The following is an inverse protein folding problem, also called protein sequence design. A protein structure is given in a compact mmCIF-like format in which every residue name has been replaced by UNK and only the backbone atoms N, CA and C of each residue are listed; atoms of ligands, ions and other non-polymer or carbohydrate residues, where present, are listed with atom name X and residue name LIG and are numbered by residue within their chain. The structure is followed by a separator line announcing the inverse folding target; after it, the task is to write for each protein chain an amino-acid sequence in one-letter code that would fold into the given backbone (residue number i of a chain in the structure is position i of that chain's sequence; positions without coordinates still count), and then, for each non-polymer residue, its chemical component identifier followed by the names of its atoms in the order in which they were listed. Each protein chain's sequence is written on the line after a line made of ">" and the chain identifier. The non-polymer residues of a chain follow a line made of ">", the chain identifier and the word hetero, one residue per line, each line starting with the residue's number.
data_IF_281625389189
#
_entry.id   IF_281625389189
#
_cell.length_a   1.000
_cell.length_b   1.000
_cell.length_c   1.000
_cell.angle_alpha   90.00
_cell.angle_beta   90.00
_cell.angle_gamma   90.00
#
_symmetry.space_group_name_H-M   'P 1'
#
loop_
_entity.id
_entity.type
_entity.pdbx_description
1 polymer ?
#
# COMPACT_ATOMS: atom_id res chain seq x y z
N UNK A 1 46.91 51.74 32.14
CA UNK A 1 45.78 50.86 31.99
C UNK A 1 44.85 51.89 31.57
N UNK A 2 44.15 51.66 30.29
CA UNK A 2 43.84 50.49 29.50
C UNK A 2 43.78 50.59 27.98
N UNK A 3 44.19 49.71 27.47
CA UNK A 3 44.29 49.68 25.67
C UNK A 3 42.65 49.23 25.45
N UNK A 4 41.97 50.39 24.41
CA UNK A 4 40.67 50.17 23.72
C UNK A 4 41.20 48.97 22.67
N UNK A 5 40.70 48.26 22.23
CA UNK A 5 40.54 46.91 21.10
C UNK A 5 39.31 47.19 21.04
N UNK A 6 39.14 47.30 19.26
CA UNK A 6 38.03 47.67 18.92
C UNK A 6 37.66 45.74 17.95
N UNK A 7 36.80 45.16 18.38
CA UNK A 7 36.50 43.96 17.18
C UNK A 7 35.15 43.98 16.83
N UNK A 8 35.17 43.61 15.66
CA UNK A 8 34.36 43.75 14.41
C UNK A 8 32.73 42.88 15.14
N UNK A 9 31.90 43.23 14.22
CA UNK A 9 30.30 42.72 14.42
C UNK A 9 30.75 41.05 14.09
N UNK A 10 29.59 40.08 14.14
CA UNK A 10 29.19 39.22 13.70
C UNK A 10 27.79 39.35 13.86
N UNK A 11 27.02 40.18 12.67
CA UNK A 11 26.05 39.71 12.23
C UNK A 11 25.46 38.06 12.05
N UNK A 12 25.09 37.31 13.27
CA UNK A 12 24.91 35.91 13.38
C UNK A 12 23.14 36.10 12.39
N UNK A 13 23.20 35.64 11.13
CA UNK A 13 22.37 35.37 10.06
C UNK A 13 21.21 34.75 11.11
N UNK A 14 19.94 34.86 11.72
CA UNK A 14 19.10 34.46 12.14
C UNK A 14 18.14 33.79 10.82
N UNK A 15 18.85 32.77 10.56
CA UNK A 15 17.68 31.77 9.26
C UNK A 15 16.08 31.55 10.29
N UNK A 16 15.21 32.14 9.47
CA UNK A 16 13.60 31.91 10.29
C UNK A 16 13.44 30.24 10.00
N UNK A 17 13.53 30.43 11.16
CA UNK A 17 12.96 29.22 12.04
C UNK A 17 11.42 29.03 11.73
N UNK A 18 10.65 29.04 11.12
CA UNK A 18 9.61 29.17 10.62
C UNK A 18 8.96 27.28 11.87
N UNK A 19 8.35 28.27 12.71
CA UNK A 19 7.89 26.26 13.71
C UNK A 19 6.53 26.02 13.06
N UNK A 20 7.17 24.89 12.60
CA UNK A 20 6.02 24.56 11.64
C UNK A 20 4.73 23.60 13.14
N UNK A 21 3.51 23.56 12.63
CA UNK A 21 2.73 23.37 13.74
C UNK A 21 1.62 21.70 13.46
N UNK A 22 2.38 21.00 13.85
CA UNK A 22 1.90 19.58 13.37
C UNK A 22 0.36 19.64 14.01
N UNK A 23 -0.55 18.80 13.35
CA UNK A 23 -2.05 18.56 13.94
C UNK A 23 -2.01 17.07 14.39
N UNK A 24 -0.63 16.27 14.76
CA UNK A 24 -0.42 15.36 15.26
C UNK A 24 0.97 14.78 14.50
N UNK A 25 1.20 13.60 16.03
CA UNK A 25 3.09 13.06 16.02
C UNK A 25 3.09 12.25 14.56
N UNK A 26 1.83 11.98 14.19
CA UNK A 26 2.07 10.95 12.88
C UNK A 26 2.08 11.86 11.55
N UNK A 27 1.68 13.30 11.20
CA UNK A 27 2.69 14.32 10.36
C UNK A 27 3.62 14.48 11.09
N UNK A 28 4.38 14.68 12.16
CA UNK A 28 5.71 14.73 12.30
C UNK A 28 6.29 13.98 12.31
N UNK A 29 6.34 12.28 12.04
CA UNK A 29 6.76 11.46 11.38
C UNK A 29 7.19 11.39 10.26
N UNK A 30 6.11 11.62 9.22
CA UNK A 30 6.23 11.89 7.75
C UNK A 30 7.05 12.98 7.36
N UNK A 31 7.29 14.00 8.07
CA UNK A 31 8.03 15.52 7.74
C UNK A 31 9.73 14.93 8.23
N UNK A 32 9.79 14.29 9.36
CA UNK A 32 11.14 13.97 9.55
C UNK A 32 11.58 12.48 9.05
N UNK A 33 10.72 11.61 8.37
CA UNK A 33 10.81 11.01 6.94
C UNK A 33 11.73 11.87 5.91
N UNK A 34 10.96 12.60 5.66
CA UNK A 34 11.30 13.50 4.20
C UNK A 34 12.68 14.37 4.68
N UNK A 35 12.55 14.97 5.70
CA UNK A 35 14.41 15.11 6.21
C UNK A 35 15.19 14.49 6.22
N UNK A 36 15.03 13.22 6.80
CA UNK A 36 15.87 11.84 7.19
C UNK A 36 16.56 11.44 5.76
N UNK A 37 15.62 11.70 4.93
CA UNK A 37 16.03 11.15 3.47
C UNK A 37 16.53 11.73 2.29
N UNK A 38 16.53 13.34 2.55
CA UNK A 38 16.82 14.35 1.76
C UNK A 38 15.62 14.32 0.07
N UNK A 39 14.45 14.27 0.85
CA UNK A 39 12.60 13.87 -0.25
C UNK A 39 11.96 15.35 0.13
N UNK A 40 11.88 15.76 -1.05
CA UNK A 40 10.49 16.54 -0.73
C UNK A 40 9.43 16.41 -0.46
N UNK A 41 8.54 16.81 0.40
CA UNK A 41 7.20 16.34 0.83
C UNK A 41 6.09 15.90 -0.36
N UNK A 42 6.41 16.86 -1.22
CA UNK A 42 5.50 16.18 -2.68
C UNK A 42 6.08 15.46 -3.36
N UNK A 43 7.05 14.55 -2.93
CA UNK A 43 7.38 13.48 -3.86
C UNK A 43 6.83 12.04 -2.98
N UNK A 44 6.54 12.55 -2.53
CA UNK A 44 5.81 11.19 -1.29
C UNK A 44 4.05 11.11 -1.67
N UNK A 45 3.99 12.08 -3.03
CA UNK A 45 2.50 11.59 -3.87
C UNK A 45 3.12 10.67 -5.09
N UNK A 46 4.11 10.17 -5.25
CA UNK A 46 4.98 9.72 -6.42
C UNK A 46 5.02 8.25 -5.71
N UNK A 47 5.31 7.99 -4.55
CA UNK A 47 5.98 6.67 -3.68
C UNK A 47 5.18 5.77 -4.34
N UNK A 48 5.34 4.52 -4.97
CA UNK A 48 5.20 3.39 -5.00
C UNK A 48 5.12 2.84 -3.21
N UNK A 49 4.12 1.37 -3.60
CA UNK A 49 3.87 1.09 -2.06
C UNK A 49 4.66 0.61 -1.57
N UNK A 50 6.08 0.04 -2.15
CA UNK A 50 7.46 -0.20 -0.76
C UNK A 50 8.23 0.96 -0.03
N UNK A 51 8.23 1.95 -0.94
CA UNK A 51 8.75 3.11 -0.37
C UNK A 51 7.58 3.60 0.63
N UNK A 52 6.66 3.49 0.30
CA UNK A 52 5.17 3.79 0.98
C UNK A 52 5.51 2.86 2.44
N UNK A 53 5.98 1.74 2.52
CA UNK A 53 5.52 0.54 3.68
C UNK A 53 7.13 1.24 4.34
N UNK A 54 8.07 2.24 3.48
CA UNK A 54 9.23 2.46 4.33
C UNK A 54 8.66 3.37 5.70
N UNK A 55 7.80 4.12 4.75
CA UNK A 55 7.15 5.53 5.73
C UNK A 55 6.50 4.96 6.92
N UNK A 56 5.45 4.22 6.93
CA UNK A 56 4.59 3.56 7.83
C UNK A 56 5.56 2.59 9.06
N UNK A 57 6.70 2.35 8.31
CA UNK A 57 7.53 1.35 9.48
C UNK A 57 8.46 2.71 10.13
N UNK A 58 8.97 4.18 9.35
CA UNK A 58 9.76 5.01 10.38
C UNK A 58 8.37 5.56 10.83
N UNK A 59 6.96 5.85 10.95
CA UNK A 59 6.27 6.14 11.89
C UNK A 59 6.12 4.99 12.78
N UNK A 60 6.08 4.22 12.37
CA UNK A 60 6.17 2.76 13.82
C UNK A 60 7.03 3.70 14.81
N UNK A 61 8.29 3.01 14.50
CA UNK A 61 10.07 3.73 15.31
C UNK A 61 9.54 5.07 15.98
N UNK A 62 8.78 5.81 15.34
CA UNK A 62 8.79 7.02 15.92
C UNK A 62 7.97 7.46 16.89
N UNK A 63 6.63 6.93 16.69
CA UNK A 63 5.24 7.40 17.43
C UNK A 63 4.66 6.00 18.03
N UNK A 64 4.83 4.95 17.61
CA UNK A 64 4.33 3.63 18.33
C UNK A 64 5.07 2.78 18.66
N UNK A 65 6.28 2.66 18.93
CA UNK A 65 7.41 2.14 18.92
C UNK A 65 7.43 2.36 20.72
N UNK A 66 7.44 1.42 21.38
CA UNK A 66 7.65 1.76 23.09
C UNK A 66 9.14 2.75 22.92
N UNK A 67 8.74 3.79 24.07
CA UNK A 67 10.12 3.94 25.09
C UNK A 67 10.01 3.23 26.19
N UNK A 68 11.40 2.24 26.27
CA UNK A 68 11.71 1.55 27.18
C UNK A 68 11.77 2.03 28.62
N UNK A 69 11.86 3.90 28.49
CA UNK A 69 11.70 4.37 29.95
C UNK A 69 10.60 4.94 30.24
N UNK A 70 9.58 4.90 29.62
CA UNK A 70 7.97 5.43 30.29
C UNK A 70 7.51 4.66 31.71
N UNK A 71 8.34 3.56 32.22
CA UNK A 71 7.65 3.12 33.44
C UNK A 71 6.24 2.25 33.51
N UNK A 72 5.35 2.20 32.42
CA UNK A 72 4.42 1.77 32.21
C UNK A 72 4.75 0.04 31.74
N UNK A 73 4.23 -0.91 32.35
CA UNK A 73 4.14 -2.02 32.25
C UNK A 73 2.40 -2.50 31.47
N UNK A 74 2.73 -2.70 29.99
CA UNK A 74 1.74 -2.95 29.16
C UNK A 74 1.59 -4.61 28.86
N UNK A 75 0.62 -5.05 29.43
CA UNK A 75 0.36 -6.37 30.09
C UNK A 75 0.45 -7.27 28.33
N UNK A 76 -0.19 -6.54 27.17
CA UNK A 76 -0.43 -7.27 26.43
C UNK A 76 -0.07 -6.64 24.56
N UNK A 77 0.66 -5.31 25.01
CA UNK A 77 1.54 -4.86 24.04
C UNK A 77 2.88 -4.08 24.81
N UNK A 78 4.06 -5.38 24.97
CA UNK A 78 5.11 -4.40 25.91
C UNK A 78 6.00 -3.94 24.88
N UNK A 79 6.05 -4.00 23.42
CA UNK A 79 6.85 -3.78 22.65
C UNK A 79 5.52 -2.36 21.75
N UNK A 80 4.22 -1.92 21.97
CA UNK A 80 4.26 -0.67 21.08
C UNK A 80 3.35 0.05 22.33
N UNK A 81 3.05 1.13 22.67
CA UNK A 81 2.63 2.42 23.14
C UNK A 81 0.53 2.43 22.69
N UNK A 82 0.35 1.59 21.96
CA UNK A 82 -1.82 1.99 21.64
C UNK A 82 -1.31 0.71 22.79
N UNK A 83 -3.11 1.39 23.30
CA UNK A 83 -3.54 0.36 24.34
C UNK A 83 -4.43 -0.39 23.46
N UNK A 84 -4.80 -1.72 23.06
CA UNK A 84 -5.72 -2.90 22.88
C UNK A 84 -6.85 -2.02 23.28
N UNK A 85 -7.13 -2.24 24.56
CA UNK A 85 -8.65 -1.71 25.34
C UNK A 85 -9.07 -0.13 25.23
N UNK A 86 -8.15 0.16 24.29
CA UNK A 86 -8.87 1.78 24.18
C UNK A 86 -9.68 1.61 22.63
N UNK A 87 -10.39 1.30 22.55
CA UNK A 87 -11.45 1.09 21.74
C UNK A 87 -11.41 2.73 20.75
N UNK A 88 -11.68 3.55 21.08
CA UNK A 88 -11.98 4.96 20.50
C UNK A 88 -10.45 5.37 20.07
N UNK A 89 -9.13 5.12 20.96
CA UNK A 89 -8.07 5.56 20.52
C UNK A 89 -7.64 4.41 19.12
N UNK A 90 -8.22 3.47 19.10
CA UNK A 90 -8.03 2.26 18.40
C UNK A 90 -8.45 2.56 16.83
N UNK A 91 -9.78 3.03 16.68
CA UNK A 91 -10.38 4.26 16.07
C UNK A 91 -9.99 5.30 15.18
N UNK A 92 -9.97 6.24 16.26
CA UNK A 92 -9.13 7.44 15.70
C UNK A 92 -7.68 7.33 14.91
N UNK A 93 -7.00 6.55 15.44
CA UNK A 93 -5.89 6.37 15.04
C UNK A 93 -5.66 5.33 13.35
N UNK A 94 -6.89 4.20 13.23
CA UNK A 94 -7.58 4.09 12.18
C UNK A 94 -8.15 5.24 11.24
N UNK A 95 -8.98 6.24 11.70
CA UNK A 95 -9.22 7.12 11.01
C UNK A 95 -8.08 7.78 10.29
N UNK A 96 -6.94 8.49 11.19
CA UNK A 96 -5.50 9.24 10.58
C UNK A 96 -5.14 8.46 9.91
N UNK A 97 -5.11 7.13 9.66
CA UNK A 97 -3.81 5.92 8.63
C UNK A 97 -4.79 6.17 7.45
N UNK A 98 -6.31 6.51 7.44
CA UNK A 98 -7.09 5.87 6.11
C UNK A 98 -7.11 7.43 5.47
N UNK A 99 -7.05 8.35 6.37
CA UNK A 99 -7.52 9.54 5.66
C UNK A 99 -5.91 10.19 4.97
N UNK A 100 -5.04 9.66 5.63
CA UNK A 100 -3.72 10.24 5.30
C UNK A 100 -3.25 9.16 3.41
N UNK A 101 -3.55 7.97 4.02
CA UNK A 101 -3.80 6.83 2.76
C UNK A 101 -4.73 7.54 1.27
N UNK A 102 -5.67 8.23 1.57
CA UNK A 102 -6.63 9.31 1.08
C UNK A 102 -5.54 10.10 0.10
N UNK A 103 -5.16 11.06 0.97
CA UNK A 103 -4.54 12.19 0.83
C UNK A 103 -2.83 12.04 -0.02
N UNK A 104 -2.22 11.08 0.47
CA UNK A 104 -1.05 10.82 -0.18
C UNK A 104 -1.82 9.77 -1.55
N UNK A 105 -2.59 9.40 -1.99
CA UNK A 105 -3.11 8.24 -3.18
C UNK A 105 -3.17 6.92 -3.29
N UNK A 106 -2.65 6.24 -1.72
CA UNK A 106 -2.12 5.31 -1.41
C UNK A 106 -3.28 4.32 -1.12
N UNK A 107 -2.53 2.71 -0.97
CA UNK A 107 -3.76 1.50 -0.96
C UNK A 107 -3.95 1.54 0.41
N UNK A 108 -5.29 1.89 0.88
CA UNK A 108 -5.23 1.47 2.27
C UNK A 108 -5.31 0.48 2.60
N UNK A 109 -4.50 -0.41 3.72
CA UNK A 109 -4.98 -1.79 3.68
C UNK A 109 -4.39 -2.21 4.98
N UNK A 110 -5.00 -3.30 5.98
CA UNK A 110 -4.80 -4.18 7.44
C UNK A 110 -3.16 -4.34 7.52
N UNK A 111 -2.66 -4.95 6.49
CA UNK A 111 -1.06 -4.91 6.33
C UNK A 111 -0.11 -3.35 6.48
N UNK A 112 -0.95 -2.75 5.83
CA UNK A 112 -0.19 -1.18 6.22
C UNK A 112 -0.32 -0.80 7.15
N UNK A 113 -1.87 -0.54 8.02
CA UNK A 113 -1.76 -0.35 9.16
C UNK A 113 -1.49 -1.00 10.47
N UNK A 114 -1.61 -2.33 10.19
CA UNK A 114 -0.13 -3.13 10.72
C UNK A 114 1.36 -2.94 11.23
N UNK A 115 1.60 -2.20 9.80
CA UNK A 115 3.13 -1.70 9.51
C UNK A 115 3.27 -0.50 10.39
N UNK A 116 2.41 0.49 10.56
CA UNK A 116 2.03 1.80 11.10
C UNK A 116 1.85 1.72 12.65
N UNK A 117 1.36 0.87 12.87
CA UNK A 117 0.95 0.83 14.46
C UNK A 117 1.89 -0.23 15.04
N UNK A 118 2.42 -1.58 14.82
CA UNK A 118 2.81 -2.49 15.15
C UNK A 118 2.08 -3.41 15.68
N UNK A 119 0.68 -3.59 15.50
CA UNK A 119 -0.14 -4.55 15.26
C UNK A 119 0.00 -5.75 14.40
N UNK A 120 0.25 -6.87 15.38
CA UNK A 120 0.48 -8.06 14.27
C UNK A 120 -0.85 -8.26 13.93
N UNK A 121 -0.38 -8.88 12.41
CA UNK A 121 -1.89 -9.07 11.82
C UNK A 121 -2.40 -10.26 12.21
N UNK A 122 -2.46 -11.43 12.93
CA UNK A 122 -2.78 -11.76 13.79
C UNK A 122 -3.60 -11.47 14.54
N UNK A 123 -3.07 -10.55 15.07
CA UNK A 123 -4.05 -9.75 16.21
C UNK A 123 -5.29 -9.56 15.67
N UNK A 124 -4.98 -8.68 14.02
CA UNK A 124 -5.95 -7.68 13.55
C UNK A 124 -7.20 -8.95 12.98
N UNK A 125 -6.59 -9.81 12.67
CA UNK A 125 -7.86 -11.24 12.14
C UNK A 125 -8.30 -11.67 13.27
N UNK A 126 -7.61 -11.84 14.80
CA UNK A 126 -8.33 -12.30 15.48
C UNK A 126 -9.32 -11.36 16.37
N UNK A 127 -9.07 -10.11 16.10
CA UNK A 127 -10.49 -9.12 16.73
C UNK A 127 -11.57 -9.27 15.86
N UNK A 128 -10.94 -9.48 14.29
CA UNK A 128 -11.85 -9.34 13.14
C UNK A 128 -12.92 -10.77 13.25
N UNK A 129 -12.53 -11.92 14.04
CA UNK A 129 -13.20 -13.22 14.41
C UNK A 129 -13.50 -13.58 14.97
N UNK A 130 -13.13 -12.52 16.35
CA UNK A 130 -13.84 -12.66 17.91
C UNK A 130 -14.63 -11.27 18.46
N UNK A 131 -15.71 -10.87 17.69
CA UNK A 131 -16.40 -10.05 18.01
C UNK A 131 -16.95 -9.24 19.45
N UNK A 132 -16.85 -9.93 20.32
CA UNK A 132 -17.20 -10.08 21.46
C UNK A 132 -15.75 -10.25 22.44
N UNK A 133 -14.56 -9.82 21.74
CA UNK A 133 -13.20 -10.12 21.94
C UNK A 133 -13.37 -8.47 23.16
N UNK A 134 -12.84 -8.39 24.82
CA UNK A 134 -12.54 -7.69 24.88
C UNK A 134 -11.70 -6.15 24.70
N UNK A 135 -11.08 -6.63 23.97
CA UNK A 135 -10.01 -5.50 23.42
C UNK A 135 -9.97 -5.93 22.00
N UNK A 136 -9.70 -4.95 20.96
CA UNK A 136 -9.49 -4.50 19.85
C UNK A 136 -10.73 -4.18 19.52
N UNK A 137 -11.23 -4.23 18.02
CA UNK A 137 -12.37 -3.55 17.57
C UNK A 137 -12.54 -4.67 16.00
N UNK A 138 -13.68 -5.18 16.51
CA UNK A 138 -13.77 -6.19 15.02
C UNK A 138 -14.37 -5.04 13.80
N UNK A 139 -15.15 -3.95 14.04
CA UNK A 139 -15.54 -3.31 13.27
C UNK A 139 -13.98 -2.46 12.54
N UNK A 140 -12.99 -2.41 13.24
CA UNK A 140 -12.24 -1.61 12.85
C UNK A 140 -11.54 -2.58 11.59
N UNK A 141 -11.52 -3.47 11.65
CA UNK A 141 -10.62 -4.04 10.83
C UNK A 141 -11.44 -4.17 9.65
N UNK A 142 -12.97 -4.18 9.68
CA UNK A 142 -14.09 -4.38 8.50
C UNK A 142 -14.08 -3.08 7.72
N UNK A 143 -13.55 -2.55 8.92
CA UNK A 143 -13.83 -0.55 8.06
C UNK A 143 -12.47 -0.49 7.42
N UNK A 144 -11.00 -1.11 7.56
CA UNK A 144 -9.87 -0.90 7.06
C UNK A 144 -10.18 -2.21 5.61
N UNK A 145 -11.05 -2.99 5.87
CA UNK A 145 -10.83 -3.71 4.24
C UNK A 145 -12.03 -2.78 3.70
N UNK A 146 -13.34 -2.32 4.09
CA UNK A 146 -14.12 -1.44 3.52
C UNK A 146 -13.10 -0.41 2.69
N UNK A 147 -12.92 0.08 3.38
CA UNK A 147 -11.34 1.43 2.68
C UNK A 147 -10.64 0.83 1.78
N UNK A 148 -9.67 -0.64 1.93
CA UNK A 148 -9.17 -1.17 0.86
C UNK A 148 -9.52 -1.39 -0.40
N UNK A 149 -11.18 -1.69 -0.49
CA UNK A 149 -12.08 -2.07 -1.52
C UNK A 149 -11.86 -0.61 -2.57
N UNK A 150 -12.04 0.44 -1.51
CA UNK A 150 -12.46 1.88 -2.01
C UNK A 150 -11.50 2.66 -2.88
N UNK A 151 -9.96 2.58 -1.68
CA UNK A 151 -9.21 3.13 -1.88
C UNK A 151 -8.75 2.60 -3.39
N UNK A 152 -8.86 1.17 -3.32
CA UNK A 152 -8.37 0.65 -5.13
C UNK A 152 -8.87 0.77 -6.18
N UNK A 153 -10.48 0.93 -5.56
CA UNK A 153 -11.35 1.61 -6.39
C UNK A 153 -11.07 2.95 -7.09
N UNK A 154 -11.27 3.48 -6.54
CA UNK A 154 -10.81 5.36 -6.68
C UNK A 154 -9.61 5.52 -7.04
N UNK A 155 -8.68 4.67 -7.03
CA UNK A 155 -7.31 4.50 -8.42
C UNK A 155 -7.81 4.14 -9.94
N UNK A 156 -8.83 3.08 -9.75
CA UNK A 156 -9.38 2.66 -10.89
C UNK A 156 -9.95 3.78 -11.54
N UNK A 157 -11.09 4.52 -10.87
CA UNK A 157 -11.81 5.28 -11.56
C UNK A 157 -10.95 6.87 -12.30
N UNK A 158 -9.70 7.07 -11.09
CA UNK A 158 -9.06 8.29 -11.53
C UNK A 158 -7.98 8.01 -12.52
N UNK A 159 -7.87 6.46 -12.56
CA UNK A 159 -6.69 6.06 -14.29
C UNK A 159 -5.00 6.53 -13.25
N UNK A 160 -5.29 6.14 -11.74
CA UNK A 160 -3.81 6.01 -11.25
C UNK A 160 -3.44 4.78 -11.10
N UNK A 161 -2.14 4.58 -11.67
CA UNK A 161 -1.34 3.41 -11.29
C UNK A 161 -1.69 2.00 -12.67
N UNK A 162 -1.31 1.09 -12.47
CA UNK A 162 -1.83 0.13 -13.17
C UNK A 162 -3.47 -0.56 -12.97
N UNK A 163 -3.95 -0.24 -14.39
CA UNK A 163 -5.53 -0.60 -14.15
C UNK A 163 -5.59 -2.30 -14.39
N UNK A 164 -5.35 -2.82 -14.90
CA UNK A 164 -5.25 -4.31 -14.99
C UNK A 164 -4.59 -4.33 -13.34
N UNK A 165 -3.59 -5.04 -12.80
CA UNK A 165 -3.39 -4.92 -11.57
C UNK A 165 -4.10 -4.91 -10.70
N UNK A 166 -4.49 -3.33 -10.61
CA UNK A 166 -5.61 -2.65 -9.57
C UNK A 166 -7.22 -3.80 -10.01
N UNK A 167 -7.54 -3.88 -11.29
CA UNK A 167 -8.85 -4.98 -11.28
C UNK A 167 -8.60 -6.58 -10.93
N UNK A 168 -7.28 -6.72 -11.48
CA UNK A 168 -6.60 -8.22 -10.28
C UNK A 168 -6.79 -8.43 -9.26
N UNK A 169 -6.55 -7.69 -8.02
CA UNK A 169 -6.37 -7.41 -6.87
C UNK A 169 -8.21 -7.33 -6.78
N UNK A 170 -9.04 -6.68 -7.17
CA UNK A 170 -10.29 -6.15 -6.77
C UNK A 170 -11.34 -7.73 -7.33
N UNK A 171 -10.73 -8.04 -8.12
CA UNK A 171 -11.37 -9.53 -8.42
C UNK A 171 -10.93 -11.04 -7.91
N UNK A 172 -9.61 -10.89 -6.98
CA UNK A 172 -9.88 -11.51 -6.30
C UNK A 172 -10.06 -11.78 -4.85
N UNK A 173 -9.70 -10.22 -4.00
CA UNK A 173 -10.15 -10.37 -3.04
C UNK A 173 -11.60 -9.86 -2.33
N UNK A 174 -12.19 -9.33 -3.73
CA UNK A 174 -13.70 -8.67 -3.93
C UNK A 174 -14.75 -9.10 -4.34
N UNK A 175 -14.11 -9.65 -5.27
CA UNK A 175 -15.28 -10.20 -6.36
C UNK A 175 -15.97 -9.46 -7.54
N UNK A 176 -15.16 -8.42 -7.88
CA UNK A 176 -15.43 -7.43 -8.70
C UNK A 176 -16.39 -7.95 -9.92
N UNK A 177 -15.41 -9.31 -10.47
CA UNK A 177 -15.91 -9.92 -11.73
C UNK A 177 -16.34 -9.47 -12.87
N UNK A 178 -16.11 -8.02 -13.60
CA UNK A 178 -16.04 -7.92 -14.65
C UNK A 178 -16.78 -8.95 -15.96
N UNK A 179 -17.62 -9.34 -15.55
CA UNK A 179 -18.31 -11.08 -16.19
C UNK A 179 -17.30 -10.97 -17.12
N UNK A 180 -16.00 -11.80 -17.29
CA UNK A 180 -15.95 -12.58 -18.74
C UNK A 180 -17.18 -13.10 -19.15
N UNK A 181 -17.49 -12.31 -20.12
CA UNK A 181 -18.70 -12.60 -20.82
C UNK A 181 -19.49 -14.04 -19.96
N UNK A 182 -19.92 -14.63 -19.20
CA UNK A 182 -20.58 -15.57 -18.65
C UNK A 182 -20.46 -16.20 -19.95
N UNK A 183 -19.88 -17.53 -19.99
CA UNK A 183 -19.71 -18.28 -20.80
C UNK A 183 -21.01 -17.98 -21.46
N UNK A 184 -21.32 -18.44 -22.92
CA UNK A 184 -22.03 -18.95 -23.20
C UNK A 184 -22.06 -20.44 -22.86
N UNK A 185 -22.95 -21.00 -22.12
CA UNK A 185 -23.29 -22.22 -22.06
C UNK A 185 -23.18 -23.37 -23.14
N UNK A 186 -22.45 -23.12 -24.35
CA UNK A 186 -21.70 -23.84 -25.28
C UNK A 186 -20.40 -24.28 -24.35
N UNK A 187 -20.14 -25.57 -23.63
CA UNK A 187 -18.65 -26.39 -23.99
C UNK A 187 -18.63 -26.17 -25.32
N UNK A 188 -17.45 -25.59 -25.44
CA UNK A 188 -16.68 -25.14 -26.44
C UNK A 188 -16.39 -26.71 -27.00
N UNK A 189 -17.08 -27.71 -27.51
CA UNK A 189 -16.58 -28.50 -28.05
C UNK A 189 -15.66 -28.27 -29.15
N UNK A 190 -14.56 -29.03 -28.95
CA UNK A 190 -13.27 -28.81 -30.15
C UNK A 190 -13.54 -28.37 -31.15
N UNK A 191 -13.50 -27.51 -32.35
CA UNK A 191 -13.73 -27.49 -33.65
C UNK A 191 -13.54 -28.51 -34.06
N UNK A 192 -14.60 -29.50 -34.92
CA UNK A 192 -14.60 -30.56 -35.77
C UNK A 192 -13.33 -30.35 -36.36
N UNK A 193 -12.33 -31.28 -36.71
CA UNK A 193 -11.47 -30.93 -37.62
C UNK A 193 -12.01 -31.24 -38.66
N UNK A 194 -12.57 -31.61 -39.67
CA UNK A 194 -13.10 -31.78 -40.73
C UNK A 194 -13.08 -30.25 -41.34
N UNK A 195 -13.67 -29.36 -40.36
CA UNK A 195 -14.24 -27.69 -40.46
C UNK A 195 -12.44 -26.27 -40.36
N UNK A 196 -11.64 -27.11 -40.35
CA UNK A 196 -10.79 -26.53 -39.85
C UNK A 196 -9.57 -26.60 -41.40
N UNK A 197 -9.65 -27.66 -42.15
CA UNK A 197 -8.96 -28.51 -43.11
C UNK A 197 -9.86 -27.43 -44.57
N UNK A 198 -11.10 -27.37 -44.25
CA UNK A 198 -11.53 -26.47 -45.50
C UNK A 198 -10.96 -25.40 -45.69
N UNK A 199 -10.76 -24.02 -44.70
CA UNK A 199 -10.31 -22.98 -44.60
C UNK A 199 -8.99 -22.72 -44.81
N UNK A 200 -8.34 -24.22 -44.62
CA UNK A 200 -6.62 -23.95 -45.33
C UNK A 200 -6.61 -23.95 -46.25
N UNK A 201 -7.67 -25.11 -47.12
CA UNK A 201 -7.30 -25.61 -48.82
C UNK A 201 -8.20 -24.38 -49.62
N UNK A 202 -9.09 -23.98 -49.29
CA UNK A 202 -9.74 -22.32 -49.85
C UNK A 202 -8.82 -21.40 -50.28
N UNK A 203 -8.50 -20.85 -48.94
CA UNK A 203 -7.32 -19.84 -49.27
C UNK A 203 -5.49 -19.69 -49.61
N UNK A 204 -5.16 -21.19 -49.82
CA UNK A 204 -3.74 -21.06 -50.19
C UNK A 204 -4.07 -20.89 -52.10
N UNK A 205 -3.18 -19.79 -53.37
CA UNK A 205 -3.05 -19.66 -53.92
C UNK A 205 -1.88 -20.82 -54.55
N UNK A 206 -2.33 -21.45 -56.04
CA UNK A 206 -1.23 -22.85 -56.47
C UNK A 206 -0.09 -21.53 -56.56
N UNK A 207 0.55 -22.04 -55.58
CA UNK A 207 2.10 -22.00 -56.12
C UNK A 207 2.92 -23.71 -55.77
N UNK A 208 3.04 -23.64 -56.81
CA UNK A 208 3.97 -24.86 -56.86
C UNK A 208 5.54 -24.75 -56.59
N UNK A 209 5.64 -25.07 -55.54
CA UNK A 209 7.06 -24.80 -55.41
C UNK A 209 7.39 -26.09 -53.58
N UNK A 210 8.09 -27.08 -54.56
CA UNK A 210 8.18 -28.42 -53.42
C UNK A 210 9.25 -27.67 -52.00
N UNK A 211 8.97 -27.68 -51.03
CA UNK A 211 9.84 -27.38 -49.87
C UNK A 211 9.68 -28.07 -48.65
N UNK A 212 10.43 -29.00 -48.21
CA UNK A 212 10.84 -29.92 -47.18
C UNK A 212 9.98 -29.18 -45.61
N UNK A 213 9.11 -30.21 -45.07
CA UNK A 213 8.45 -29.90 -43.51
C UNK A 213 9.91 -29.25 -42.63
N UNK A 214 9.82 -28.01 -42.02
CA UNK A 214 10.36 -27.81 -41.33
C UNK A 214 10.56 -28.71 -39.78
N UNK A 215 12.31 -28.88 -39.60
CA UNK A 215 13.01 -29.37 -38.64
C UNK A 215 12.29 -28.34 -37.24
N UNK A 216 12.04 -29.39 -36.25
CA UNK A 216 12.04 -28.59 -34.91
C UNK A 216 13.20 -28.76 -34.23
N UNK A 217 14.17 -27.20 -33.59
CA UNK A 217 14.92 -27.26 -33.20
C UNK A 217 15.74 -28.27 -31.98
N UNK A 218 16.41 -29.20 -31.72
CA UNK A 218 16.51 -29.92 -30.48
C UNK A 218 17.45 -28.75 -29.35
N UNK A 219 17.07 -28.78 -28.06
CA UNK A 219 17.36 -28.47 -26.58
C UNK A 219 19.03 -28.94 -26.77
N UNK A 220 19.78 -27.80 -25.94
CA UNK A 220 21.08 -27.80 -25.93
C UNK A 220 21.10 -28.23 -24.30
N UNK A 221 22.16 -29.18 -24.29
CA UNK A 221 22.30 -29.29 -22.59
C UNK A 221 23.22 -27.99 -22.22
#
# INVERSE_FOLDING_TARGET
>A
MQNIEHVEGQELNTTDQKTEVYTDRIQEAIANYCIDHDIDKNEIYTFDQQRWNSVLLYIYRSVFKPCKNDGVVRLYNEKSNIDYSDKELLDNVSNIYIAMCYEYSKEVSVMGFSKMTGIHLDTLYQWLNNPDAERGSSELVKNLQAEREESLSNKLASGKGNPVGILGILNRHYGWNMGQPRGQSTAQKAPDLPGIAHKYIEDTPNDDKNDEAPTLPTPKF
#
